data_IF_706735736879
#
_entry.id   IF_706735736879
#
_cell.length_a   1.000
_cell.length_b   1.000
_cell.length_c   1.000
_cell.angle_alpha   90.00
_cell.angle_beta   90.00
_cell.angle_gamma   90.00
#
_symmetry.space_group_name_H-M   'P 1'
#
loop_
_entity.id
_entity.type
_entity.pdbx_description
1 polymer ?
#
# COMPACT_ATOMS: atom_id res chain seq x y z
N UNK A 1 11.22 -22.88 -5.93
CA UNK A 1 11.87 -21.61 -5.98
C UNK A 1 11.99 -20.59 -5.05
N UNK A 2 13.39 -20.00 -4.63
CA UNK A 2 12.72 -19.69 -3.08
C UNK A 2 11.90 -17.73 -3.48
N UNK A 3 10.98 -18.07 -2.47
CA UNK A 3 10.26 -16.90 -2.34
C UNK A 3 9.58 -16.30 -1.31
N UNK A 4 8.94 -14.99 -1.11
CA UNK A 4 8.20 -14.51 0.06
C UNK A 4 7.02 -14.09 -0.38
N UNK A 5 5.87 -14.10 0.25
CA UNK A 5 5.02 -13.36 0.25
C UNK A 5 4.83 -11.74 0.91
N UNK A 6 4.30 -11.25 -0.04
CA UNK A 6 4.17 -9.57 -0.12
C UNK A 6 2.67 -9.49 0.38
N UNK A 7 2.45 -8.65 0.72
CA UNK A 7 0.81 -7.76 0.74
C UNK A 7 0.81 -6.36 1.47
N UNK A 8 0.06 -5.70 0.99
CA UNK A 8 0.04 -4.19 0.88
C UNK A 8 -1.83 -4.34 0.92
N UNK A 9 -1.93 -3.66 1.89
CA UNK A 9 -3.44 -3.32 3.06
C UNK A 9 -4.21 -2.22 2.68
N UNK A 10 -4.74 -1.70 1.65
CA UNK A 10 -5.47 -0.62 1.88
C UNK A 10 -6.92 -0.61 2.14
N UNK A 11 -7.14 0.67 2.42
CA UNK A 11 -8.61 1.02 2.90
C UNK A 11 -9.69 0.28 1.73
N UNK A 12 -9.55 0.41 0.18
CA UNK A 12 -10.41 0.08 -0.63
C UNK A 12 -9.88 -1.68 -1.16
N UNK A 13 -8.91 -1.58 -1.51
CA UNK A 13 -7.99 -2.68 -2.08
C UNK A 13 -6.43 -3.15 -1.32
N UNK A 14 -7.07 -4.48 -1.69
CA UNK A 14 -5.06 -5.38 -0.75
C UNK A 14 -5.12 -6.01 -2.18
N UNK A 15 -3.34 -5.56 -2.30
CA UNK A 15 -2.32 -6.06 -3.18
C UNK A 15 -1.73 -7.17 -2.84
N UNK A 16 -1.46 -8.12 -3.33
CA UNK A 16 -0.51 -9.21 -2.99
C UNK A 16 0.90 -9.62 -4.31
N UNK A 17 1.93 -10.15 -4.01
CA UNK A 17 2.77 -10.99 -4.95
C UNK A 17 3.00 -11.87 -4.06
N UNK A 18 3.82 -12.92 -5.00
CA UNK A 18 4.73 -13.63 -4.77
C UNK A 18 6.54 -13.37 -5.15
N UNK A 19 7.26 -12.43 -4.24
CA UNK A 19 8.36 -12.37 -4.53
C UNK A 19 9.55 -13.22 -4.63
N UNK A 20 10.62 -13.21 -6.00
CA UNK A 20 11.38 -14.02 -5.78
C UNK A 20 12.67 -13.44 -5.12
N UNK A 21 13.88 -13.91 -5.21
CA UNK A 21 15.23 -13.81 -3.94
C UNK A 21 15.94 -12.83 -4.74
N UNK A 22 15.67 -12.56 -5.84
CA UNK A 22 16.35 -11.35 -6.80
C UNK A 22 14.82 -9.94 -7.03
N UNK A 23 14.16 -10.07 -5.95
CA UNK A 23 12.88 -9.21 -6.71
C UNK A 23 11.92 -9.42 -7.56
N UNK A 24 12.29 -10.09 -8.14
CA UNK A 24 11.11 -10.31 -9.39
C UNK A 24 9.76 -10.97 -8.97
N UNK A 25 8.94 -10.42 -9.38
CA UNK A 25 7.17 -10.50 -8.88
C UNK A 25 6.91 -11.89 -9.81
N UNK A 26 6.71 -13.04 -9.17
CA UNK A 26 6.57 -14.24 -9.58
C UNK A 26 5.04 -14.63 -10.02
N UNK A 27 4.19 -14.25 -8.79
CA UNK A 27 2.90 -14.24 -8.99
C UNK A 27 2.42 -12.65 -8.39
N UNK A 28 1.24 -12.25 -9.32
CA UNK A 28 0.46 -10.91 -8.50
C UNK A 28 -0.77 -11.38 -8.28
N UNK A 29 -1.98 -10.87 -6.99
CA UNK A 29 -3.09 -10.56 -7.09
C UNK A 29 -3.50 -9.51 -6.47
N UNK A 30 -5.03 -9.03 -6.40
CA UNK A 30 -5.78 -7.80 -6.27
C UNK A 30 -7.19 -8.48 -5.52
N UNK A 31 -7.29 -7.70 -4.69
CA UNK A 31 -8.79 -7.95 -3.69
C UNK A 31 -9.35 -6.76 -2.97
N UNK A 32 -10.52 -6.77 -3.35
CA UNK A 32 -11.39 -5.82 -2.57
C UNK A 32 -10.81 -5.86 -1.05
N UNK A 33 -10.72 -4.98 -0.09
CA UNK A 33 -10.39 -5.21 1.18
C UNK A 33 -11.49 -5.30 1.48
N UNK A 34 -12.90 -4.97 1.40
CA UNK A 34 -14.61 -5.36 2.12
C UNK A 34 -15.01 -4.67 3.28
N UNK A 35 -14.35 -3.58 3.61
CA UNK A 35 -14.59 -3.18 5.25
C UNK A 35 -15.89 -2.58 5.57
N UNK A 36 -16.92 -2.81 4.62
CA UNK A 36 -17.82 -2.79 5.08
C UNK A 36 -18.60 -3.67 5.87
N UNK A 37 -17.47 -4.74 5.91
CA UNK A 37 -18.27 -6.11 6.15
C UNK A 37 -18.35 -6.01 7.68
N UNK A 38 -16.86 -5.01 8.40
CA UNK A 38 -16.74 -5.04 9.50
C UNK A 38 -15.08 -5.01 9.83
N UNK A 39 -14.30 -4.88 10.95
CA UNK A 39 -13.34 -5.18 10.86
C UNK A 39 -12.63 -6.59 11.26
N UNK A 40 -13.58 -7.44 11.60
CA UNK A 40 -13.05 -8.90 12.14
C UNK A 40 -12.81 -9.30 10.32
N UNK A 41 -13.88 -9.45 9.51
CA UNK A 41 -13.73 -9.60 8.04
C UNK A 41 -12.34 -9.13 7.22
N UNK A 42 -12.15 -7.98 7.92
CA UNK A 42 -10.86 -7.60 6.61
C UNK A 42 -10.09 -8.43 7.47
N UNK A 43 -9.95 -8.59 8.88
CA UNK A 43 -8.61 -9.58 9.15
C UNK A 43 -8.33 -10.56 8.47
N UNK A 44 -10.11 -11.43 8.49
CA UNK A 44 -10.27 -12.50 7.66
C UNK A 44 -9.80 -12.72 6.72
N UNK A 45 -10.08 -11.33 5.88
CA UNK A 45 -9.99 -11.07 4.56
C UNK A 45 -8.22 -11.46 4.08
N UNK A 46 -7.42 -10.60 5.17
CA UNK A 46 -6.24 -10.43 5.30
C UNK A 46 -5.51 -12.09 5.19
N UNK A 47 -5.93 -12.78 6.38
CA UNK A 47 -5.46 -13.93 6.62
C UNK A 47 -6.08 -14.72 5.68
N UNK A 48 -7.03 -15.19 4.83
CA UNK A 48 -7.27 -15.80 3.82
C UNK A 48 -6.23 -15.55 2.29
N UNK A 49 -6.45 -14.55 2.40
CA UNK A 49 -5.34 -13.87 0.69
C UNK A 49 -4.25 -14.07 1.08
N UNK A 50 -3.44 -14.39 2.08
CA UNK A 50 -2.19 -14.52 2.55
C UNK A 50 -2.24 -16.15 2.54
N UNK A 51 -2.77 -16.76 3.12
CA UNK A 51 -3.12 -18.51 2.76
C UNK A 51 -3.10 -19.21 1.46
N UNK A 52 -3.80 -18.18 0.41
CA UNK A 52 -4.10 -18.68 -1.05
C UNK A 52 -2.69 -18.13 -1.69
N UNK A 53 -1.83 -17.27 -1.22
CA UNK A 53 -0.59 -17.42 -2.13
C UNK A 53 -0.13 -18.13 -1.40
N UNK A 54 0.50 -18.40 -0.27
CA UNK A 54 0.72 -19.55 0.06
C UNK A 54 0.61 -20.55 -0.86
N UNK A 55 -0.17 -21.26 -0.30
CA UNK A 55 -0.94 -22.74 -1.50
C UNK A 55 -0.61 -22.39 -2.79
N UNK A 56 -0.69 -21.15 -3.66
CA UNK A 56 -0.41 -21.36 -4.71
C UNK A 56 1.24 -21.42 -5.06
N UNK A 57 2.28 -21.00 -4.37
CA UNK A 57 3.62 -20.93 -4.60
C UNK A 57 4.05 -22.51 -4.37
N UNK A 58 3.24 -23.09 -3.21
CA UNK A 58 3.50 -24.26 -2.91
C UNK A 58 3.26 -25.39 -4.42
N UNK A 59 1.76 -25.00 -5.23
CA UNK A 59 1.76 -25.90 -6.24
C UNK A 59 2.08 -25.17 -7.44
N UNK A 60 2.53 -24.23 -7.74
CA UNK A 60 2.95 -23.63 -8.62
C UNK A 60 4.59 -23.36 -9.20
N UNK A 61 5.27 -23.38 -7.29
CA UNK A 61 6.64 -22.68 -7.74
C UNK A 61 7.68 -23.94 -6.75
N UNK A 62 6.76 -25.19 -6.67
CA UNK A 62 7.68 -26.54 -5.87
C UNK A 62 7.63 -26.40 -4.04
N UNK A 63 7.87 -25.16 -3.52
CA UNK A 63 7.69 -25.08 -2.71
C UNK A 63 7.09 -23.81 -1.49
N UNK A 64 6.26 -23.76 -0.54
CA UNK A 64 5.57 -22.78 0.12
C UNK A 64 6.46 -21.07 0.29
N UNK A 65 6.05 -19.89 0.66
CA UNK A 65 7.04 -19.32 0.71
C UNK A 65 7.96 -19.05 1.97
N UNK A 66 8.91 -18.49 1.98
CA UNK A 66 9.94 -18.79 2.95
C UNK A 66 9.91 -17.69 4.19
N UNK A 67 8.78 -16.53 3.83
CA UNK A 67 7.98 -15.26 5.10
C UNK A 67 7.38 -15.01 4.02
N UNK A 68 6.86 -13.73 4.73
CA UNK A 68 6.13 -13.17 4.69
C UNK A 68 6.17 -11.50 5.00
N UNK A 69 5.95 -10.51 4.58
CA UNK A 69 5.37 -9.06 4.25
C UNK A 69 4.35 -8.56 3.98
N UNK A 70 3.84 -8.17 5.50
CA UNK A 70 2.46 -7.49 5.20
C UNK A 70 2.63 -5.94 5.64
N UNK A 71 2.18 -5.01 4.79
CA UNK A 71 2.12 -3.64 4.76
C UNK A 71 0.55 -3.28 5.13
N UNK A 72 0.33 -2.32 6.37
CA UNK A 72 -1.33 -1.86 6.65
C UNK A 72 -1.05 -0.35 6.99
N UNK A 73 -2.45 0.35 6.86
CA UNK A 73 -2.44 1.46 7.11
C UNK A 73 -2.61 1.65 8.85
N UNK A 74 -1.91 2.74 9.24
CA UNK A 74 -2.73 3.75 10.28
C UNK A 74 -0.93 2.99 11.43
N UNK A 75 -1.75 3.04 13.16
CA UNK A 75 -0.36 2.62 13.56
C UNK A 75 -0.19 1.57 13.90
N UNK A 76 1.17 1.25 13.68
CA UNK A 76 1.79 -0.47 13.36
C UNK A 76 2.87 0.26 14.49
N UNK A 77 2.96 -1.11 15.83
CA UNK A 77 4.25 -1.75 16.49
C UNK A 77 4.63 -2.79 15.81
N UNK A 78 5.64 -2.66 14.79
CA UNK A 78 6.39 -3.43 14.33
C UNK A 78 6.88 -4.38 15.10
N UNK A 79 6.88 -3.57 16.57
CA UNK A 79 8.22 -4.34 17.33
C UNK A 79 7.29 -5.94 18.46
N UNK A 80 6.07 -5.42 18.32
CA UNK A 80 4.93 -6.40 18.83
C UNK A 80 4.62 -6.89 18.13
N UNK A 81 4.22 -6.77 16.78
CA UNK A 81 3.40 -7.44 15.60
C UNK A 81 2.00 -6.74 15.62
N UNK A 82 2.10 -5.54 16.03
CA UNK A 82 0.66 -5.12 16.13
C UNK A 82 -0.04 -4.17 15.40
N UNK A 83 -1.08 -4.39 14.66
CA UNK A 83 -2.21 -3.14 14.33
C UNK A 83 -2.91 -2.75 15.12
N UNK A 84 -2.30 -1.71 16.15
CA UNK A 84 -2.29 -1.15 17.10
C UNK A 84 -3.92 -0.26 16.57
N UNK A 85 -3.46 0.43 15.82
CA UNK A 85 -5.03 1.47 15.24
C UNK A 85 -5.00 1.49 13.30
N UNK A 86 -6.76 1.54 13.21
CA UNK A 86 -6.63 1.65 12.00
C UNK A 86 -7.59 2.67 11.42
N UNK A 87 -8.13 3.78 11.49
CA UNK A 87 -9.37 3.99 11.55
C UNK A 87 -10.29 4.16 10.22
N UNK A 88 -9.67 3.56 9.14
CA UNK A 88 -10.16 3.57 7.61
C UNK A 88 -10.56 2.43 7.43
N UNK A 89 -10.30 0.47 8.47
CA UNK A 89 -10.36 -0.43 8.67
C UNK A 89 -11.03 -0.98 10.20
N UNK A 90 -11.83 -0.35 10.95
CA UNK A 90 -12.25 -0.14 12.09
C UNK A 90 -11.41 -0.95 13.45
N UNK A 91 -10.16 -1.09 13.05
CA UNK A 91 -9.16 -2.05 13.65
C UNK A 91 -8.85 -1.26 15.23
N UNK A 92 -8.60 -1.82 16.10
CA UNK A 92 -8.20 -1.59 17.38
C UNK A 92 -7.14 -2.63 18.02
N UNK A 93 -6.19 -2.91 18.26
CA UNK A 93 -4.92 -3.82 19.07
C UNK A 93 -4.86 -5.29 17.81
N UNK A 94 -5.01 -4.74 17.15
CA UNK A 94 -5.21 -6.66 16.37
C UNK A 94 -3.32 -7.14 15.85
N UNK A 95 -3.73 -8.21 16.43
CA UNK A 95 -2.39 -9.53 16.94
C UNK A 95 -2.09 -9.78 15.25
N UNK A 96 -1.86 -9.06 14.28
CA UNK A 96 -1.67 -9.23 12.97
C UNK A 96 -0.46 -10.69 12.89
N UNK A 97 0.67 -10.06 13.00
CA UNK A 97 1.90 -11.13 13.10
C UNK A 97 1.28 -12.68 13.34
N UNK A 98 1.07 -12.73 14.67
CA UNK A 98 0.52 -13.79 15.34
C UNK A 98 -0.62 -14.50 14.59
N UNK A 99 -2.06 -14.06 14.33
CA UNK A 99 -3.13 -14.56 13.38
C UNK A 99 -2.22 -14.99 11.60
N UNK A 100 -1.51 -13.86 11.37
CA UNK A 100 -0.85 -14.42 9.86
C UNK A 100 0.06 -15.64 10.19
N UNK A 101 0.95 -15.72 11.52
CA UNK A 101 2.02 -17.08 11.98
C UNK A 101 1.16 -18.04 12.22
N UNK A 102 -0.62 -17.96 13.10
CA UNK A 102 -0.52 -19.21 12.60
C UNK A 102 -1.50 -19.62 11.52
N UNK A 103 -2.09 -18.69 10.82
CA UNK A 103 -2.54 -19.27 9.01
C UNK A 103 -1.77 -19.88 8.34
N UNK A 104 -0.58 -19.02 8.24
CA UNK A 104 0.87 -19.43 7.28
C UNK A 104 1.71 -20.60 8.04
N UNK A 105 0.93 -21.12 9.33
CA UNK A 105 2.08 -22.53 9.73
C UNK A 105 3.27 -22.17 10.05
N UNK A 106 2.89 -21.17 10.97
CA UNK A 106 4.43 -20.71 11.57
C UNK A 106 5.92 -20.44 10.55
N UNK A 107 5.19 -19.74 9.43
CA UNK A 107 6.15 -18.84 8.62
C UNK A 107 6.32 -17.06 8.85
N UNK A 108 7.67 -17.21 9.20
CA UNK A 108 8.03 -15.75 9.76
C UNK A 108 7.53 -14.76 9.33
N UNK A 109 6.47 -13.94 9.79
CA UNK A 109 6.03 -12.67 9.50
C UNK A 109 6.22 -11.30 10.25
N UNK A 110 6.78 -10.49 9.21
CA UNK A 110 6.87 -8.92 9.29
C UNK A 110 5.50 -8.28 8.82
N UNK A 111 5.37 -7.28 9.90
CA UNK A 111 4.61 -6.60 9.79
C UNK A 111 5.27 -5.11 9.70
N UNK A 112 4.67 -4.02 8.74
CA UNK A 112 4.80 -2.76 8.55
C UNK A 112 3.44 -1.68 8.21
N UNK A 113 3.81 -0.69 8.64
CA UNK A 113 3.49 0.15 8.40
C UNK A 113 3.22 0.48 6.63
N UNK A 114 2.54 0.88 5.83
CA UNK A 114 2.22 0.76 4.55
C UNK A 114 3.33 2.01 3.80
N UNK A 115 2.87 3.80 4.30
CA UNK A 115 3.95 4.21 3.57
C UNK A 115 5.45 4.12 3.56
N UNK A 116 5.88 3.76 5.22
CA UNK A 116 7.34 3.43 5.87
C UNK A 116 8.03 2.01 5.17
N UNK A 117 6.95 1.11 5.03
CA UNK A 117 7.49 0.24 3.94
C UNK A 117 7.50 0.48 2.73
N UNK A 118 6.68 1.29 1.86
CA UNK A 118 6.78 2.13 0.62
C UNK A 118 8.20 3.08 0.59
N UNK A 119 8.80 3.71 1.55
CA UNK A 119 9.88 4.41 1.77
C UNK A 119 11.16 4.09 1.61
N UNK A 120 11.19 2.43 2.54
CA UNK A 120 11.86 1.71 2.12
C UNK A 120 11.97 0.85 1.29
N UNK A 121 11.17 0.46 0.43
CA UNK A 121 11.24 0.02 -1.40
C UNK A 121 11.62 1.19 -1.86
N UNK A 122 11.18 2.34 -1.93
CA UNK A 122 11.91 3.00 -2.84
C UNK A 122 13.39 3.66 -2.54
N UNK A 123 13.83 3.49 -1.32
CA UNK A 123 15.15 3.73 -0.97
C UNK A 123 15.83 2.50 -1.39
N UNK A 124 15.51 1.18 -1.47
CA UNK A 124 16.49 -0.31 -1.48
C UNK A 124 16.02 -0.22 -3.48
N UNK A 125 15.09 -0.07 -3.76
CA UNK A 125 15.07 -0.94 -5.38
C UNK A 125 14.28 0.39 -5.95
N UNK A 126 13.95 1.23 -5.75
CA UNK A 126 13.10 2.68 -6.73
C UNK A 126 13.92 3.57 -6.29
N UNK A 127 13.11 5.41 -6.60
CA UNK A 127 13.62 6.41 -7.10
C UNK A 127 15.00 7.30 -6.14
N UNK A 128 15.09 5.99 -4.61
CA UNK A 128 15.92 6.55 -3.51
C UNK A 128 16.84 5.67 -3.39
N UNK A 129 17.32 5.08 -4.66
CA UNK A 129 18.30 3.72 -4.64
C UNK A 129 19.98 5.12 -4.65
N UNK A 130 20.46 4.31 -4.22
CA UNK A 130 22.24 5.45 -3.79
C UNK A 130 21.60 6.59 -3.55
N UNK A 131 21.20 7.32 -2.90
CA UNK A 131 20.96 8.05 -1.78
C UNK A 131 20.62 8.06 -0.47
N UNK A 132 21.74 8.02 0.10
CA UNK A 132 21.60 8.16 2.14
C UNK A 132 20.28 8.66 2.35
N UNK A 133 19.50 10.18 2.33
CA UNK A 133 19.41 10.38 2.92
C UNK A 133 17.77 10.92 2.19
N UNK A 134 16.77 10.60 2.14
CA UNK A 134 15.31 11.18 1.59
C UNK A 134 13.94 11.19 1.82
N UNK A 135 12.88 12.08 1.34
CA UNK A 135 11.76 11.96 1.74
C UNK A 135 10.69 11.24 0.91
N UNK A 136 9.99 10.32 0.98
CA UNK A 136 9.20 9.63 0.71
C UNK A 136 7.96 10.40 0.76
N UNK A 137 6.82 10.97 -0.26
CA UNK A 137 5.96 11.20 0.06
C UNK A 137 4.91 10.83 -0.52
N UNK A 138 3.71 9.69 0.43
CA UNK A 138 2.79 9.08 -0.42
C UNK A 138 1.20 10.32 -0.68
N UNK A 139 1.02 10.43 -1.68
CA UNK A 139 -0.36 11.59 -2.13
C UNK A 139 -1.19 10.38 -2.49
N UNK A 140 -2.62 10.44 -1.75
CA UNK A 140 -3.30 9.13 -1.99
C UNK A 140 -4.42 9.97 -1.17
N UNK A 141 -6.02 8.99 -0.89
CA UNK A 141 -7.12 9.16 0.14
C UNK A 141 -6.33 10.19 1.11
N UNK A 142 -5.13 9.77 1.59
CA UNK A 142 -4.55 10.78 2.25
C UNK A 142 -3.25 11.43 1.91
N UNK A 143 -2.26 11.87 3.27
CA UNK A 143 -1.06 12.33 2.90
C UNK A 143 -0.43 11.81 3.84
N UNK A 144 0.94 11.00 3.73
CA UNK A 144 2.05 10.94 4.76
C UNK A 144 3.27 10.75 4.22
N UNK A 145 4.35 10.90 4.79
CA UNK A 145 5.47 10.69 4.77
C UNK A 145 6.21 9.47 5.16
N UNK A 146 7.67 9.25 4.94
CA UNK A 146 8.32 8.49 5.29
C UNK A 146 10.27 8.87 5.24
N UNK A 147 10.99 9.19 6.26
CA UNK A 147 11.76 9.68 6.07
C UNK A 147 13.09 8.80 6.12
N UNK A 148 13.64 8.05 4.85
CA UNK A 148 14.98 7.52 4.88
C UNK A 148 16.59 8.31 4.69
N UNK A 149 17.03 7.04 5.99
CA UNK A 149 18.24 7.61 6.41
C UNK A 149 19.36 6.50 6.86
N UNK A 150 20.30 7.02 5.78
CA UNK A 150 21.04 5.70 5.61
C UNK A 150 20.59 4.21 5.62
N UNK A 151 20.13 3.93 4.74
CA UNK A 151 19.52 3.07 4.19
C UNK A 151 17.91 2.30 5.06
N UNK A 152 17.66 2.79 6.24
CA UNK A 152 16.53 2.60 6.97
C UNK A 152 15.86 3.33 6.99
N UNK A 153 14.41 3.55 7.14
CA UNK A 153 13.11 4.28 7.60
C UNK A 153 13.09 4.38 8.68
N UNK A 154 12.56 5.58 9.08
CA UNK A 154 12.38 6.24 10.50
C UNK A 154 11.09 6.15 11.12
N UNK A 155 11.03 5.48 12.04
CA UNK A 155 9.68 5.26 12.69
C UNK A 155 9.40 6.63 13.74
N UNK A 156 10.46 7.24 14.06
CA UNK A 156 10.47 8.12 14.65
C UNK A 156 10.26 7.76 16.34
N UNK A 157 10.11 8.28 17.28
CA UNK A 157 10.30 7.71 19.03
C UNK A 157 9.18 6.64 19.60
N UNK A 158 7.99 7.37 18.84
CA UNK A 158 6.63 6.67 18.84
C UNK A 158 6.08 5.79 17.61
N UNK A 159 6.84 5.78 16.81
CA UNK A 159 6.09 4.78 15.88
C UNK A 159 5.30 5.96 14.44
N UNK A 160 5.16 6.97 14.73
CA UNK A 160 4.13 8.02 13.87
C UNK A 160 4.86 8.91 13.12
N UNK A 161 6.34 8.73 13.26
CA UNK A 161 6.85 9.79 11.92
C UNK A 161 6.38 9.35 10.63
N UNK A 162 5.80 10.48 9.93
CA UNK A 162 5.00 10.79 8.39
C UNK A 162 4.06 10.75 8.66
N UNK A 163 3.28 10.86 9.34
CA UNK A 163 1.95 11.79 9.98
C UNK A 163 1.62 13.23 9.32
N UNK A 164 2.72 13.31 8.17
CA UNK A 164 2.97 14.99 7.64
C UNK A 164 1.69 15.39 7.33
N UNK A 165 0.29 14.51 6.69
CA UNK A 165 -1.07 14.76 6.64
C UNK A 165 -2.23 15.48 7.35
N UNK A 166 -1.49 15.15 8.76
CA UNK A 166 -2.18 16.01 10.09
C UNK A 166 -1.70 16.85 10.18
N UNK A 167 -0.64 17.26 9.57
CA UNK A 167 -0.35 19.14 9.94
C UNK A 167 -1.23 20.09 9.37
N UNK A 168 -1.78 20.93 10.78
CA UNK A 168 -2.47 22.33 10.31
C UNK A 168 -2.04 23.20 9.76
N UNK A 169 -2.47 23.15 8.22
CA UNK A 169 -1.80 24.31 7.31
C UNK A 169 -2.64 25.35 7.03
N UNK A 170 -4.15 25.51 7.75
CA UNK A 170 -5.09 26.65 8.39
C UNK A 170 -5.81 26.44 8.94
N UNK A 171 -5.51 26.92 9.95
CA UNK A 171 -6.53 27.55 11.52
C UNK A 171 -8.10 27.37 11.02
N UNK A 172 -8.68 26.86 11.51
CA UNK A 172 -10.15 26.84 11.38
C UNK A 172 -10.51 26.48 10.11
N UNK A 173 -10.00 25.42 9.17
CA UNK A 173 -10.10 25.03 8.50
C UNK A 173 -10.94 23.65 8.31
N UNK A 174 -11.66 23.39 7.43
CA UNK A 174 -12.19 21.67 7.59
C UNK A 174 -11.79 20.58 8.47
N UNK A 175 -12.61 19.71 9.19
CA UNK A 175 -12.29 18.39 10.27
C UNK A 175 -11.87 17.95 8.80
N UNK A 176 -10.87 16.87 9.23
CA UNK A 176 -10.37 15.56 8.59
C UNK A 176 -11.00 14.81 9.71
N UNK A 177 -11.21 13.10 9.10
CA UNK A 177 -11.55 12.21 9.29
C UNK A 177 -10.91 11.87 11.03
N UNK A 178 -9.75 12.12 10.97
CA UNK A 178 -9.35 11.72 12.43
C UNK A 178 -9.37 12.86 13.89
N UNK A 179 -10.35 14.00 13.60
CA UNK A 179 -10.45 14.42 14.61
C UNK A 179 -9.88 15.70 14.38
N UNK A 180 -8.85 16.07 13.53
CA UNK A 180 -8.40 17.15 13.55
C UNK A 180 -8.55 18.15 12.66
N UNK A 181 -8.52 19.49 13.08
CA UNK A 181 -9.19 21.11 12.46
C UNK A 181 -8.17 21.18 11.91
N UNK A 182 -8.57 20.85 10.00
CA UNK A 182 -8.05 21.51 8.82
C UNK A 182 -6.47 20.86 8.50
N UNK A 183 -6.42 19.48 8.48
CA UNK A 183 -4.98 19.28 8.35
C UNK A 183 -4.83 19.01 6.75
N UNK A 184 -3.38 18.91 5.73
CA UNK A 184 -3.29 18.86 4.82
C UNK A 184 -4.19 18.70 3.43
N UNK A 185 -4.98 17.37 4.10
CA UNK A 185 -5.36 16.27 3.59
C UNK A 185 -7.21 16.76 3.53
N UNK A 186 -7.94 18.13 4.20
CA UNK A 186 -8.69 18.95 3.79
C UNK A 186 -8.72 19.57 2.64
N UNK A 187 -8.12 19.22 1.41
CA UNK A 187 -8.74 19.91 -0.12
C UNK A 187 -10.18 19.67 -0.86
N UNK A 188 -10.66 20.71 -0.92
CA UNK A 188 -11.70 19.86 -2.00
C UNK A 188 -10.80 19.74 -3.24
N UNK A 189 -11.20 19.28 -4.46
CA UNK A 189 -11.11 19.52 -6.04
C UNK A 189 -10.44 20.81 -6.52
N UNK A 190 -9.35 20.74 -7.29
CA UNK A 190 -8.63 22.11 -7.09
C UNK A 190 -9.26 23.23 -8.28
N UNK A 191 -9.63 24.29 -7.57
CA UNK A 191 -10.16 25.07 -7.88
C UNK A 191 -8.68 26.41 -8.75
N UNK A 192 -8.13 25.99 -9.95
CA UNK A 192 -6.79 26.63 -10.11
C UNK A 192 -6.70 28.24 -9.90
N UNK A 193 -6.27 28.26 -9.01
CA UNK A 193 -5.71 29.87 -8.53
C UNK A 193 -4.21 29.73 -8.39
N UNK A 194 -3.61 30.14 -9.76
CA UNK A 194 -2.48 30.54 -9.74
C UNK A 194 -1.79 31.52 -8.96
N UNK A 195 -1.17 31.63 -8.01
CA UNK A 195 -0.24 32.81 -8.04
C UNK A 195 1.35 32.72 -7.73
N UNK A 196 2.49 32.84 -8.69
CA UNK A 196 4.09 32.63 -8.17
C UNK A 196 3.99 33.20 -6.87
N UNK A 197 4.81 32.25 -6.35
CA UNK A 197 5.71 32.10 -4.83
C UNK A 197 6.66 32.51 -5.13
N UNK A 198 7.54 33.02 -4.74
CA UNK A 198 9.04 33.44 -4.17
C UNK A 198 10.07 32.01 -4.25
N UNK A 199 11.00 31.73 -4.99
CA UNK A 199 11.83 30.96 -4.25
C UNK A 199 13.02 31.43 -3.36
N UNK A 200 12.96 30.84 -2.40
CA UNK A 200 14.50 31.31 -1.18
C UNK A 200 15.42 30.66 -2.34
N UNK A 201 17.36 30.64 -2.45
CA UNK A 201 18.06 30.27 -2.51
C UNK A 201 18.71 28.94 -1.80
N UNK A 202 19.28 27.87 -2.51
CA UNK A 202 20.14 26.99 -1.49
C UNK A 202 19.68 25.08 -1.00
N UNK A 203 18.61 24.98 -1.90
CA UNK A 203 18.90 23.28 -1.98
C UNK A 203 19.04 22.52 -2.92
N UNK A 204 19.45 21.82 -3.60
CA UNK A 204 19.00 21.00 -4.62
C UNK A 204 18.27 20.22 -4.43
N UNK A 205 16.76 20.51 -4.62
CA UNK A 205 15.93 19.15 -4.40
C UNK A 205 15.78 18.56 -6.09
N UNK A 206 16.44 17.58 -5.95
CA UNK A 206 16.00 16.07 -6.65
C UNK A 206 14.34 15.90 -6.57
N UNK A 207 13.63 16.45 -6.84
CA UNK A 207 12.35 15.93 -7.17
C UNK A 207 12.38 14.55 -8.45
N UNK A 208 12.72 13.57 -7.68
CA UNK A 208 11.92 12.07 -9.00
C UNK A 208 10.72 11.81 -8.23
N UNK A 209 9.82 11.88 -9.86
CA UNK A 209 8.82 11.35 -9.72
C UNK A 209 9.04 9.81 -9.15
N UNK A 210 8.45 9.04 -8.39
CA UNK A 210 8.55 7.53 -8.08
C UNK A 210 8.02 7.11 -9.89
N UNK A 211 9.23 6.50 -10.13
CA UNK A 211 9.12 5.72 -11.55
C UNK A 211 8.33 4.74 -11.82
N UNK A 212 7.55 4.52 -12.60
CA UNK A 212 6.59 3.34 -13.00
C UNK A 212 7.88 1.93 -13.06
N UNK A 213 8.13 1.41 -11.52
CA UNK A 213 8.72 0.54 -10.93
C UNK A 213 8.09 -0.72 -10.51
N UNK A 214 7.84 -2.43 -9.95
CA UNK A 214 7.57 -3.20 -9.81
C UNK A 214 6.48 -2.75 -8.45
N UNK A 215 7.09 -2.17 -7.49
CA UNK A 215 6.33 -2.31 -6.26
C UNK A 215 4.99 -1.20 -6.55
N UNK A 216 5.71 0.20 -6.94
CA UNK A 216 4.52 0.79 -7.93
C UNK A 216 3.82 0.98 -9.07
N UNK A 217 4.16 -0.48 -9.32
CA UNK A 217 2.69 -1.07 -9.96
C UNK A 217 2.04 -1.69 -9.85
N UNK A 218 2.59 -2.84 -8.61
CA UNK A 218 1.53 -3.19 -7.58
C UNK A 218 0.47 -2.02 -7.05
N UNK A 219 1.30 -0.95 -6.53
CA UNK A 219 1.03 -0.08 -5.62
C UNK A 219 0.08 1.40 -6.32
N UNK A 220 0.33 1.66 -7.64
CA UNK A 220 -0.50 3.20 -8.23
C UNK A 220 -0.76 3.04 -9.35
N UNK A 221 -2.10 1.42 -9.36
CA UNK A 221 -2.95 2.01 -10.37
C UNK A 221 -4.80 2.37 -9.40
N UNK A 222 -5.00 3.89 -10.75
CA UNK A 222 -6.29 4.22 -10.07
C UNK A 222 -7.37 3.36 -9.61
N UNK A 223 -8.22 3.40 -8.93
CA UNK A 223 -9.41 2.70 -8.35
C UNK A 223 -10.65 3.24 -9.34
N UNK A 224 -10.72 2.42 -10.76
CA UNK A 224 -11.45 3.04 -11.19
C UNK A 224 -12.97 2.54 -10.83
N UNK A 225 -14.17 3.26 -10.59
CA UNK A 225 -15.15 2.90 -10.12
C UNK A 225 -15.66 2.69 -11.33
N UNK A 226 -16.45 1.51 -11.29
CA UNK A 226 -16.98 0.78 -12.32
C UNK A 226 -17.11 -0.95 -12.01
N UNK A 227 -18.48 -1.23 -11.30
CA UNK A 227 -19.43 -2.48 -11.27
C UNK A 227 -19.51 -2.97 -12.68
N UNK A 228 -19.43 -4.17 -13.00
CA UNK A 228 -20.18 -5.03 -14.29
C UNK A 228 -19.80 -6.02 -14.02
N UNK A 229 -20.76 -7.64 -14.29
CA UNK A 229 -20.29 -8.90 -13.95
C UNK A 229 -19.37 -9.55 -14.98
N UNK A 230 -18.70 -10.00 -14.62
CA UNK A 230 -18.03 -11.19 -15.35
C UNK A 230 -18.42 -12.91 -14.62
N UNK A 231 -19.23 -13.20 -15.60
CA UNK A 231 -19.72 -14.62 -15.38
C UNK A 231 -19.10 -15.56 -16.45
N UNK A 232 -18.31 -16.83 -15.66
CA UNK A 232 -17.81 -17.48 -16.42
C UNK A 232 -18.65 -18.72 -17.82
N UNK A 233 -17.79 -18.78 -18.90
CA UNK A 233 -18.23 -19.79 -19.19
C UNK A 233 -16.95 -20.60 -19.99
N UNK A 234 -16.99 -21.86 -20.19
CA UNK A 234 -16.01 -22.80 -20.18
C UNK A 234 -15.31 -22.81 -22.00
N UNK A 235 -14.87 -22.25 -22.69
CA UNK A 235 -14.09 -22.66 -23.96
C UNK A 235 -13.15 -21.33 -24.25
N UNK A 236 -12.17 -21.51 -24.59
CA UNK A 236 -10.65 -20.70 -24.94
C UNK A 236 -11.26 -19.40 -26.25
N UNK A 237 -9.98 -18.80 -26.02
CA UNK A 237 -10.93 -17.22 -26.30
C UNK A 237 -10.11 -17.23 -27.63
N UNK A 238 -10.72 -16.45 -28.75
CA UNK A 238 -10.77 -16.26 -30.25
C UNK A 238 -11.51 -14.58 -30.19
N UNK A 239 -10.31 -13.86 -30.87
CA UNK A 239 -10.81 -12.27 -31.19
C UNK A 239 -11.71 -12.24 -32.52
N UNK A 240 -12.79 -11.72 -31.80
CA UNK A 240 -13.94 -11.26 -32.89
C UNK A 240 -13.74 -9.51 -33.14
N UNK A 241 -13.37 -9.20 -34.38
CA UNK A 241 -13.36 -7.84 -34.92
C UNK A 241 -14.46 -7.11 -34.30
N UNK A 242 -14.50 -5.78 -34.60
CA UNK A 242 -16.05 -5.14 -34.28
C UNK A 242 -16.01 -4.91 -35.79
N UNK A 243 -17.09 -4.59 -36.29
CA UNK A 243 -17.76 -4.71 -37.28
C UNK A 243 -18.75 -3.13 -37.34
N UNK A 244 -18.72 -2.36 -37.56
CA UNK A 244 -19.26 -0.99 -37.33
C UNK A 244 -20.66 -0.80 -38.67
N UNK A 245 -21.72 -1.53 -37.72
CA UNK A 245 -23.01 -1.05 -38.68
C UNK A 245 -23.46 0.73 -38.14
N UNK A 246 -23.42 1.27 -39.22
CA UNK A 246 -24.35 2.49 -39.18
C UNK A 246 -25.86 2.56 -39.86
N UNK A 247 -26.38 3.17 -39.25
CA UNK A 247 -27.92 3.44 -39.31
C UNK A 247 -28.51 4.16 -38.48
N UNK A 248 -29.91 5.27 -38.91
CA UNK A 248 -29.82 6.12 -40.20
C UNK A 248 -29.43 7.31 -39.55
#
# INVERSE_FOLDING_TARGET
>A
MRHVIALDVGGTGMKAALVGASGELLHQARRATGRERGPDAVVDTVLGFAAELRAYGERHLGEPAAAAGVAVPGIVDAGRGLAVYAANLGWSDVPMRKLLGERLHGVPVALGHDVRTGGLAEGRIGAGRGTDRFLFVALGTGIAGAIGIDGTVEAGAHGFAGEIGHIVVRPGGLPVRAGSTAAWSGTPPPRRSARPGHRPPGTRTRTRRAARRPWSRATSAPYGSGAGPWTRSPTGWSPRSPSWTRAP
#
